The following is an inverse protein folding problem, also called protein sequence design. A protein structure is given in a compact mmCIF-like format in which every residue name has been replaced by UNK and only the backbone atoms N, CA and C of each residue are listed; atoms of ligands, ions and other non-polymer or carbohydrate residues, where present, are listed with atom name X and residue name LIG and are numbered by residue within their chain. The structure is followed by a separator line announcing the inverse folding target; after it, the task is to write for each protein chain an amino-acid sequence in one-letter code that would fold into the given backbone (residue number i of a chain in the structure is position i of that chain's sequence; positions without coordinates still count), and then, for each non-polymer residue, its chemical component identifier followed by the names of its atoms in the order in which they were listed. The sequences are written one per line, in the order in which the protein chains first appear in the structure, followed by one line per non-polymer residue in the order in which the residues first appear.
data_IF_587062622189
#
_entry.id   IF_587062622189
#
_cell.length_a   1.000
_cell.length_b   1.000
_cell.length_c   1.000
_cell.angle_alpha   90.00
_cell.angle_beta   90.00
_cell.angle_gamma   90.00
#
_symmetry.space_group_name_H-M   'P 1'
#
loop_
_entity.id
_entity.type
_entity.pdbx_description
1 polymer ?
#
# COMPACT_ATOMS: atom_id res chain seq x y z
N UNK A 1 1.71 42.64 -23.86
CA UNK A 1 1.15 41.28 -24.60
C UNK A 1 2.02 40.60 -24.19
N UNK A 2 1.29 39.65 -23.05
CA UNK A 2 1.94 39.04 -22.28
C UNK A 2 2.66 37.83 -23.23
N UNK A 3 3.75 37.25 -23.42
CA UNK A 3 3.77 36.11 -23.71
C UNK A 3 3.41 34.83 -23.50
N UNK A 4 2.91 33.78 -24.26
CA UNK A 4 2.05 32.81 -23.90
C UNK A 4 2.84 31.18 -23.65
N UNK A 5 4.10 31.88 -23.57
CA UNK A 5 4.97 30.36 -23.71
C UNK A 5 6.52 30.01 -22.66
N UNK A 6 6.33 30.89 -21.22
CA UNK A 6 7.25 30.42 -20.95
C UNK A 6 6.50 29.04 -19.89
N UNK A 7 6.21 28.03 -20.25
CA UNK A 7 5.91 26.81 -19.22
C UNK A 7 7.17 25.64 -19.62
N UNK A 8 8.19 26.19 -19.46
CA UNK A 8 9.47 25.91 -19.38
C UNK A 8 9.98 25.57 -17.73
N UNK A 9 9.95 26.29 -16.99
CA UNK A 9 9.48 26.19 -15.65
C UNK A 9 8.78 25.43 -14.97
N UNK A 10 7.80 24.73 -15.55
CA UNK A 10 7.09 23.40 -15.20
C UNK A 10 8.19 22.17 -15.33
N UNK A 11 8.47 21.29 -13.86
CA UNK A 11 9.24 20.51 -13.76
C UNK A 11 7.81 19.33 -14.74
N UNK A 12 8.72 18.55 -15.98
CA UNK A 12 7.94 17.78 -16.78
C UNK A 12 7.66 16.93 -16.42
N UNK A 13 8.45 16.04 -14.91
CA UNK A 13 8.57 15.16 -14.65
C UNK A 13 8.43 14.35 -13.04
N UNK A 14 6.75 14.20 -13.22
CA UNK A 14 6.26 13.60 -11.77
C UNK A 14 7.12 12.25 -12.02
N UNK A 15 8.03 11.59 -11.50
CA UNK A 15 7.71 10.13 -11.99
C UNK A 15 6.78 9.34 -11.63
N UNK A 16 6.52 8.32 -12.72
CA UNK A 16 5.43 7.31 -12.54
C UNK A 16 5.76 5.94 -11.67
N UNK A 17 6.71 6.09 -11.16
CA UNK A 17 7.45 5.01 -10.05
C UNK A 17 6.96 5.85 -8.47
N UNK A 18 6.42 7.18 -8.38
CA UNK A 18 5.93 7.29 -7.08
C UNK A 18 4.48 6.66 -7.01
N UNK A 19 4.53 4.96 -6.39
CA UNK A 19 3.82 4.31 -5.87
C UNK A 19 2.95 4.35 -5.09
N UNK A 20 2.42 5.95 -4.83
CA UNK A 20 1.48 6.76 -4.20
C UNK A 20 0.33 5.04 -3.81
N UNK A 21 0.37 4.50 -3.24
CA UNK A 21 -0.84 3.27 -2.77
C UNK A 21 -1.77 4.05 -2.49
N UNK A 22 -2.38 3.68 -3.33
CA UNK A 22 -4.12 4.67 -3.84
C UNK A 22 -4.89 4.35 -2.66
N UNK A 23 -4.72 5.37 -1.35
CA UNK A 23 -5.33 5.59 -0.24
C UNK A 23 -6.62 5.40 -0.12
N UNK A 24 -6.99 4.00 0.16
CA UNK A 24 -8.85 3.19 0.06
C UNK A 24 -9.67 4.41 0.41
N UNK A 25 -9.16 5.38 1.59
CA UNK A 25 -10.01 6.70 1.84
C UNK A 25 -10.16 7.80 0.52
N UNK A 26 -8.87 8.00 0.07
CA UNK A 26 -9.35 9.02 -1.27
C UNK A 26 -10.05 8.47 -1.93
N UNK A 27 -9.69 7.08 -2.53
CA UNK A 27 -10.93 6.65 -3.81
C UNK A 27 -12.19 6.74 -2.91
N UNK A 28 -12.36 6.52 -2.28
CA UNK A 28 -13.74 6.54 -1.07
C UNK A 28 -14.36 7.76 -1.25
N UNK A 29 -13.28 9.00 -1.13
CA UNK A 29 -13.98 10.30 -1.52
C UNK A 29 -14.27 10.89 -2.69
N UNK A 30 -13.20 10.19 -3.63
CA UNK A 30 -13.55 10.54 -5.04
C UNK A 30 -14.69 10.12 -5.74
N UNK A 31 -15.07 8.49 -5.41
CA UNK A 31 -16.47 8.09 -5.43
C UNK A 31 -17.57 9.23 -5.00
N UNK A 32 -17.39 9.29 -3.56
CA UNK A 32 -18.48 10.16 -3.07
C UNK A 32 -18.91 11.48 -3.75
N UNK A 33 -17.45 12.41 -4.04
CA UNK A 33 -17.68 13.18 -4.73
C UNK A 33 -18.24 13.03 -6.40
N UNK A 34 -18.22 11.44 -6.89
CA UNK A 34 -18.81 11.79 -8.03
C UNK A 34 -20.43 11.39 -8.03
N UNK A 35 -20.68 11.31 -7.13
CA UNK A 35 -22.37 10.50 -6.26
C UNK A 35 -22.60 12.40 -6.12
N UNK A 36 -22.57 13.30 -5.40
CA UNK A 36 -23.13 14.55 -4.71
C UNK A 36 -22.90 15.97 -6.27
N UNK A 37 -21.89 15.66 -7.01
CA UNK A 37 -21.51 16.23 -8.45
C UNK A 37 -22.97 16.16 -9.53
N UNK A 38 -23.55 17.20 -9.44
CA UNK A 38 -24.86 17.17 -10.85
C UNK A 38 -24.64 17.24 -11.87
N UNK A 39 -23.07 17.30 -12.27
CA UNK A 39 -23.00 17.35 -13.95
C UNK A 39 -22.41 15.99 -14.46
N UNK A 40 -22.44 14.79 -13.09
CA UNK A 40 -22.14 13.31 -13.47
C UNK A 40 -23.05 12.33 -13.98
N UNK A 41 -23.29 11.67 -14.70
CA UNK A 41 -24.37 11.09 -15.69
C UNK A 41 -24.76 10.09 -14.27
N UNK A 42 -26.02 9.69 -14.34
CA UNK A 42 -26.70 8.71 -13.37
C UNK A 42 -26.00 7.34 -13.35
N UNK A 43 -25.22 6.37 -14.41
CA UNK A 43 -24.36 5.69 -14.95
C UNK A 43 -23.14 5.49 -13.94
N UNK A 44 -22.93 6.45 -14.15
CA UNK A 44 -21.85 6.76 -13.23
C UNK A 44 -21.94 7.07 -11.45
N UNK A 45 -22.80 8.13 -11.17
CA UNK A 45 -23.67 7.77 -9.59
C UNK A 45 -23.59 6.12 -9.02
N UNK A 46 -24.48 5.42 -10.20
CA UNK A 46 -24.60 3.89 -9.82
C UNK A 46 -23.10 3.37 -9.62
N UNK A 47 -22.61 3.30 -10.11
CA UNK A 47 -21.42 2.69 -10.52
C UNK A 47 -20.30 3.26 -8.85
N UNK A 48 -20.54 4.47 -8.84
CA UNK A 48 -19.65 5.10 -7.71
C UNK A 48 -20.28 4.37 -6.22
N UNK A 49 -21.56 4.36 -6.56
CA UNK A 49 -22.67 3.46 -5.18
C UNK A 49 -21.66 1.87 -4.92
N UNK A 50 -21.82 1.45 -6.06
CA UNK A 50 -21.57 -0.32 -5.99
C UNK A 50 -19.83 0.10 -5.40
N UNK A 51 -19.01 0.66 -5.96
CA UNK A 51 -17.71 0.42 -5.52
C UNK A 51 -17.39 0.99 -4.35
N UNK A 52 -18.15 2.05 -3.52
CA UNK A 52 -18.18 2.20 -2.35
C UNK A 52 -18.75 1.13 -1.03
N UNK A 53 -19.73 0.56 -1.57
CA UNK A 53 -20.36 -0.43 -1.12
C UNK A 53 -19.06 -1.88 -1.00
N UNK A 54 -18.49 -1.95 -2.18
CA UNK A 54 -17.46 -3.41 -2.46
C UNK A 54 -16.26 -2.52 -1.36
N UNK A 55 -15.89 -1.79 -1.61
CA UNK A 55 -14.90 -0.79 -0.08
C UNK A 55 -15.34 -1.26 1.20
N UNK A 56 -16.43 -0.90 1.65
CA UNK A 56 -17.24 -0.82 3.26
C UNK A 56 -17.33 -2.10 3.21
N UNK A 57 -17.97 -2.95 2.49
CA UNK A 57 -17.90 -4.39 2.63
C UNK A 57 -16.60 -4.83 3.44
N UNK A 58 -16.42 -5.05 5.02
CA UNK A 58 -15.55 -5.06 6.11
C UNK A 58 -14.88 -6.85 5.54
N UNK A 59 -14.04 -6.35 4.42
CA UNK A 59 -13.19 -7.44 4.27
C UNK A 59 -12.50 -7.92 6.11
N UNK A 60 -13.73 -9.17 6.03
CA UNK A 60 -13.27 -9.74 7.58
C UNK A 60 -12.06 -10.52 7.67
N UNK A 61 -10.59 -9.97 6.90
CA UNK A 61 -9.70 -10.33 7.09
C UNK A 61 -8.67 -9.24 7.62
N UNK A 62 -8.70 -9.48 8.92
CA UNK A 62 -7.95 -9.14 9.70
C UNK A 62 -7.13 -7.64 9.64
N UNK A 63 -7.38 -6.69 10.26
CA UNK A 63 -6.82 -5.84 11.14
C UNK A 63 -5.17 -6.16 11.07
N UNK A 64 -5.13 -4.99 10.07
CA UNK A 64 -3.41 -4.65 10.10
C UNK A 64 -3.84 -3.03 10.04
N UNK A 65 -4.38 -2.33 11.02
CA UNK A 65 -3.47 -1.52 11.72
C UNK A 65 -1.97 -1.88 12.04
N UNK A 66 -0.65 -1.35 12.02
CA UNK A 66 -0.53 -0.21 10.86
C UNK A 66 0.31 -0.29 10.18
N UNK A 67 0.02 0.29 8.48
CA UNK A 67 1.80 1.08 8.01
C UNK A 67 1.80 2.23 8.65
N UNK A 68 2.56 2.13 9.89
CA UNK A 68 3.24 3.24 10.31
C UNK A 68 4.67 3.20 10.22
N UNK A 69 4.77 4.28 9.11
CA UNK A 69 6.57 4.62 8.98
C UNK A 69 7.05 5.71 10.34
N UNK A 70 6.69 4.93 11.47
CA UNK A 70 7.06 6.20 12.59
C UNK A 70 7.96 5.65 13.25
N UNK A 71 9.16 5.82 12.66
CA UNK A 71 10.76 6.10 13.76
C UNK A 71 9.94 7.18 15.12
N UNK A 72 9.40 5.68 16.32
CA UNK A 72 9.71 6.41 17.36
C UNK A 72 9.46 5.16 18.22
N UNK A 73 10.27 4.86 19.37
CA UNK A 73 10.84 3.86 19.97
C UNK A 73 9.58 3.17 21.02
N UNK A 74 9.81 2.76 21.50
CA UNK A 74 9.12 1.22 22.34
C UNK A 74 7.74 0.45 21.11
N UNK A 75 7.83 -0.10 20.92
CA UNK A 75 7.35 -1.49 20.19
C UNK A 75 7.62 -2.96 20.47
N UNK A 76 6.83 -3.75 21.86
CA UNK A 76 7.69 -4.79 22.02
C UNK A 76 7.38 -5.74 21.06
N UNK A 77 8.70 -6.38 20.54
CA UNK A 77 8.78 -7.65 19.78
C UNK A 77 8.43 -7.75 18.33
N UNK A 78 9.04 -8.16 17.55
CA UNK A 78 8.94 -8.57 16.15
C UNK A 78 7.70 -9.41 16.54
N UNK A 79 6.47 -9.07 15.18
CA UNK A 79 5.08 -10.00 15.24
C UNK A 79 6.35 -11.74 14.72
N UNK A 80 6.00 -12.31 14.90
CA UNK A 80 6.48 -14.10 15.19
C UNK A 80 6.17 -14.38 13.54
N UNK A 81 4.84 -14.19 13.16
CA UNK A 81 4.39 -14.19 11.55
C UNK A 81 5.20 -13.58 10.65
N UNK A 82 5.47 -12.27 11.25
CA UNK A 82 6.78 -10.94 10.20
C UNK A 82 7.86 -11.67 9.72
N UNK A 83 8.45 -12.27 10.84
CA UNK A 83 9.58 -12.91 11.05
C UNK A 83 9.67 -14.16 10.29
N UNK A 84 9.03 -15.41 10.51
CA UNK A 84 8.82 -16.40 9.81
C UNK A 84 8.69 -16.11 8.52
N UNK A 85 8.00 -15.13 7.82
CA UNK A 85 7.60 -14.89 6.51
C UNK A 85 8.94 -14.26 5.77
N UNK A 86 9.85 -13.71 6.45
CA UNK A 86 11.20 -13.13 6.67
C UNK A 86 12.26 -14.25 6.12
N UNK A 87 12.51 -14.80 7.33
CA UNK A 87 13.38 -16.30 6.93
C UNK A 87 12.90 -16.88 5.73
N UNK A 88 11.17 -16.84 5.68
CA UNK A 88 11.03 -17.97 4.78
C UNK A 88 11.59 -17.03 3.09
N UNK A 89 11.72 -16.19 3.13
CA UNK A 89 12.03 -15.36 1.52
C UNK A 89 13.53 -15.47 1.51
N UNK A 90 14.35 -15.08 2.68
CA UNK A 90 15.91 -15.89 3.02
C UNK A 90 15.82 -17.05 2.49
N UNK A 91 15.30 -18.12 2.68
CA UNK A 91 15.75 -19.23 2.05
C UNK A 91 15.14 -19.56 0.73
N UNK A 92 14.52 -18.59 0.45
CA UNK A 92 13.90 -18.67 -1.18
C UNK A 92 14.90 -17.91 -1.88
N UNK A 93 15.55 -16.92 -2.00
CA UNK A 93 16.42 -15.83 -2.41
C UNK A 93 17.91 -16.56 -2.88
N UNK A 94 17.74 -16.14 -4.39
CA UNK A 94 19.03 -17.26 -4.86
C UNK A 94 20.16 -16.04 -4.57
N UNK A 95 20.43 -15.12 -4.77
CA UNK A 95 21.53 -14.13 -4.10
C UNK A 95 21.87 -13.95 -2.54
N UNK A 96 21.15 -14.99 -1.75
CA UNK A 96 21.52 -14.81 -0.41
C UNK A 96 22.37 -15.79 -0.13
N UNK A 97 23.89 -15.69 0.93
CA UNK A 97 24.29 -17.15 0.62
C UNK A 97 24.10 -18.17 1.68
N UNK A 98 24.30 -19.46 1.23
CA UNK A 98 24.28 -20.54 1.28
C UNK A 98 24.32 -20.67 3.20
N UNK A 99 24.92 -19.99 3.90
CA UNK A 99 25.06 -20.01 5.22
C UNK A 99 24.04 -18.94 5.97
N UNK A 100 23.61 -17.72 5.38
CA UNK A 100 22.10 -17.44 5.73
C UNK A 100 21.47 -18.12 5.57
N UNK A 101 21.50 -18.45 4.27
CA UNK A 101 19.61 -19.86 3.83
C UNK A 101 19.72 -21.07 5.15
N UNK A 102 20.80 -21.25 5.23
CA UNK A 102 20.78 -22.30 6.49
C UNK A 102 20.41 -22.11 7.96
N UNK A 103 21.11 -20.81 8.17
CA UNK A 103 20.32 -20.15 9.29
C UNK A 103 18.88 -19.53 9.79
N UNK A 104 18.85 -19.13 8.39
CA UNK A 104 16.91 -18.98 8.15
C UNK A 104 16.35 -20.46 8.59
N UNK A 105 16.54 -21.23 7.63
CA UNK A 105 15.93 -22.46 8.01
C UNK A 105 16.34 -23.67 9.02
N UNK A 106 17.18 -23.27 9.71
CA UNK A 106 17.49 -23.51 11.16
C UNK A 106 16.32 -22.50 12.54
N UNK A 107 16.51 -21.42 11.81
CA UNK A 107 15.17 -20.86 12.93
C UNK A 107 13.99 -21.25 12.84
N UNK A 108 13.71 -20.98 11.24
CA UNK A 108 12.39 -21.51 10.81
C UNK A 108 11.67 -22.56 11.78
N UNK A 109 12.47 -23.75 11.85
CA UNK A 109 12.35 -24.80 12.08
C UNK A 109 12.14 -24.79 13.91
N UNK A 110 13.32 -24.58 14.55
CA UNK A 110 13.31 -24.36 16.03
C UNK A 110 11.60 -23.15 16.53
N UNK A 111 11.11 -22.68 15.69
CA UNK A 111 10.28 -21.74 15.96
C UNK A 111 10.95 -20.49 16.59
N UNK A 112 11.97 -19.89 16.52
CA UNK A 112 12.86 -19.20 17.73
C UNK A 112 13.12 -17.73 17.04
N UNK A 113 12.18 -16.68 17.45
CA UNK A 113 12.11 -15.42 16.54
C UNK A 113 11.31 -14.68 17.22
#
# INVERSE_FOLDING_TARGET
MASRDDYSDVPKEVSPDSDVAKDPERVAAGYKATISNPQTSDQAKSRARAMLEEMEKPNKTQSAETVDHGDDGDHGGKDPKNVARGLKATISNQSVSEEARKNAKERLKKQDF
#
